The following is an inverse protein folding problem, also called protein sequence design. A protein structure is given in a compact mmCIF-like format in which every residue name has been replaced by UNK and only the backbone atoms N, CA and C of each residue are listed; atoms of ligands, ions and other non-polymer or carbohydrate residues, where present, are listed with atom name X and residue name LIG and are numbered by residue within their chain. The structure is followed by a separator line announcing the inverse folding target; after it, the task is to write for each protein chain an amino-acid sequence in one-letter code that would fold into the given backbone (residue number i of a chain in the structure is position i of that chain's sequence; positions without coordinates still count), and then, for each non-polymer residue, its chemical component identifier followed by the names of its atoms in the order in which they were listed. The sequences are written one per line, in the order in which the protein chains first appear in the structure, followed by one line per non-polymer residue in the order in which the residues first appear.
data_IF_240151060602
#
_entry.id   IF_240151060602
#
_cell.length_a   1.000
_cell.length_b   1.000
_cell.length_c   1.000
_cell.angle_alpha   90.00
_cell.angle_beta   90.00
_cell.angle_gamma   90.00
#
_symmetry.space_group_name_H-M   'P 1'
#
loop_
_entity.id
_entity.type
_entity.pdbx_description
1 polymer ?
#
# COMPACT_ATOMS: atom_id res chain seq x y z
N UNK A 1 3.05 50.74 37.85
CA UNK A 1 2.51 51.96 36.85
C UNK A 1 2.59 51.32 35.52
N UNK A 2 0.96 50.73 35.39
CA UNK A 2 0.71 49.67 33.69
C UNK A 2 0.12 50.64 32.63
N UNK A 3 1.08 50.86 31.36
CA UNK A 3 0.82 51.95 30.23
C UNK A 3 -1.22 51.10 29.81
N UNK A 4 -1.57 51.96 29.67
CA UNK A 4 -3.15 51.99 28.86
C UNK A 4 -3.24 51.71 27.31
N UNK A 5 -4.19 50.77 27.04
CA UNK A 5 -4.24 50.26 25.79
C UNK A 5 -5.04 51.84 24.84
N UNK A 6 -4.46 51.93 23.46
CA UNK A 6 -5.12 52.81 22.50
C UNK A 6 -6.58 52.70 21.93
N UNK A 7 -7.18 53.69 22.24
CA UNK A 7 -8.65 53.33 21.57
C UNK A 7 -8.51 53.08 19.89
N UNK A 8 -9.61 52.66 19.72
CA UNK A 8 -10.18 52.02 18.48
C UNK A 8 -10.82 53.58 17.97
N UNK A 9 -10.16 53.88 16.88
CA UNK A 9 -10.25 54.84 15.52
C UNK A 9 -11.41 53.94 14.33
N UNK A 10 -12.45 54.82 13.94
CA UNK A 10 -13.19 54.43 12.74
C UNK A 10 -12.87 53.89 12.14
N UNK A 11 -13.52 52.78 11.48
CA UNK A 11 -12.96 51.90 10.21
C UNK A 11 -14.44 52.65 9.50
N UNK A 12 -14.40 53.04 7.92
CA UNK A 12 -15.88 53.16 7.29
C UNK A 12 -16.39 51.51 6.52
N UNK A 13 -17.81 51.83 7.17
CA UNK A 13 -18.54 50.37 6.61
C UNK A 13 -18.29 50.14 5.11
N UNK A 14 -18.18 49.41 4.91
CA UNK A 14 -17.72 48.06 3.49
C UNK A 14 -19.49 48.53 2.73
N UNK A 15 -19.89 48.81 1.58
CA UNK A 15 -21.29 48.36 1.15
C UNK A 15 -21.42 47.16 1.10
N UNK A 16 -22.95 46.53 1.28
CA UNK A 16 -23.63 45.89 1.20
C UNK A 16 -23.70 45.52 0.09
N UNK A 17 -23.01 44.24 -0.57
CA UNK A 17 -23.49 43.74 -1.93
C UNK A 17 -24.46 42.81 -2.04
N UNK A 18 -25.45 43.13 -2.75
CA UNK A 18 -26.83 42.81 -3.00
C UNK A 18 -26.31 41.38 -3.77
N UNK A 19 -26.78 40.51 -3.18
CA UNK A 19 -26.63 39.00 -3.63
C UNK A 19 -28.04 38.87 -4.25
N UNK A 20 -27.87 38.66 -5.87
CA UNK A 20 -29.07 38.15 -6.56
C UNK A 20 -30.24 36.74 -6.59
N UNK A 21 -31.02 36.97 -6.16
CA UNK A 21 -31.95 35.82 -5.81
C UNK A 21 -31.67 34.65 -6.67
N UNK A 22 -31.97 33.86 -5.71
CA UNK A 22 -31.51 31.91 -5.84
C UNK A 22 -32.72 31.20 -6.74
N UNK A 23 -33.39 32.13 -7.42
CA UNK A 23 -34.25 31.26 -8.00
C UNK A 23 -34.25 31.29 -9.58
N UNK A 24 -33.09 31.39 -10.36
CA UNK A 24 -32.70 31.48 -11.75
C UNK A 24 -31.20 30.43 -11.95
N UNK A 25 -31.60 29.15 -11.42
CA UNK A 25 -31.29 28.31 -12.05
C UNK A 25 -31.65 27.54 -12.44
N UNK A 26 -31.20 27.19 -14.16
CA UNK A 26 -31.82 26.26 -15.37
C UNK A 26 -31.33 25.14 -14.77
N UNK A 27 -32.51 24.77 -14.77
CA UNK A 27 -32.31 23.00 -15.09
C UNK A 27 -31.76 22.00 -14.98
N UNK A 28 -30.93 21.26 -14.56
CA UNK A 28 -30.03 20.62 -15.06
C UNK A 28 -30.49 19.39 -15.53
N UNK A 29 -30.02 19.08 -16.90
CA UNK A 29 -30.70 18.11 -18.23
C UNK A 29 -30.60 16.84 -16.99
N UNK A 30 -31.93 15.62 -17.53
CA UNK A 30 -31.50 14.58 -17.12
C UNK A 30 -30.58 13.78 -17.06
N UNK A 31 -29.86 13.13 -16.14
CA UNK A 31 -28.52 12.22 -16.13
C UNK A 31 -28.98 11.10 -17.33
N UNK A 32 -28.63 10.83 -18.50
CA UNK A 32 -28.51 9.55 -18.98
C UNK A 32 -26.97 9.27 -19.39
N UNK A 33 -27.13 8.07 -18.94
CA UNK A 33 -25.54 7.11 -19.34
C UNK A 33 -25.14 7.17 -17.74
N UNK A 34 -25.58 6.59 -16.77
CA UNK A 34 -24.33 6.13 -16.04
C UNK A 34 -23.35 5.03 -16.76
N UNK A 35 -22.54 4.72 -16.70
CA UNK A 35 -21.37 4.34 -17.64
C UNK A 35 -21.37 2.96 -16.75
N UNK A 36 -21.76 2.00 -18.20
CA UNK A 36 -22.19 0.42 -17.32
C UNK A 36 -20.54 -0.08 -16.37
N UNK A 37 -20.51 -0.49 -15.25
CA UNK A 37 -19.38 -0.96 -14.99
C UNK A 37 -18.99 -1.58 -15.65
N UNK A 38 -17.78 -1.36 -15.43
CA UNK A 38 -16.45 -2.25 -16.55
C UNK A 38 -16.25 -3.69 -15.64
N UNK A 39 -16.60 -4.54 -16.15
CA UNK A 39 -16.58 -5.96 -15.68
C UNK A 39 -15.43 -6.06 -14.71
N UNK A 40 -15.26 -6.26 -13.39
CA UNK A 40 -14.28 -6.63 -12.76
C UNK A 40 -13.37 -7.27 -13.58
N UNK A 41 -11.93 -7.22 -13.80
CA UNK A 41 -11.19 -8.22 -13.98
C UNK A 41 -11.37 -9.21 -13.42
N UNK A 42 -11.86 -10.36 -13.71
CA UNK A 42 -12.07 -12.41 -13.38
C UNK A 42 -10.52 -12.02 -13.01
N UNK A 43 -11.09 -12.53 -11.08
CA UNK A 43 -9.84 -13.11 -10.50
C UNK A 43 -8.98 -14.05 -11.27
N UNK A 44 -7.74 -13.73 -11.49
CA UNK A 44 -6.65 -15.17 -12.17
C UNK A 44 -6.53 -15.89 -11.39
N UNK A 45 -7.10 -16.66 -11.41
CA UNK A 45 -7.06 -17.84 -10.26
C UNK A 45 -5.39 -17.57 -9.40
N UNK A 46 -5.26 -17.91 -8.27
CA UNK A 46 -4.36 -17.60 -7.41
C UNK A 46 -4.09 -18.70 -7.11
N UNK A 47 -2.66 -19.13 -7.38
CA UNK A 47 -1.58 -20.73 -6.94
C UNK A 47 -2.65 -21.15 -5.77
N UNK A 48 -3.65 -22.10 -5.68
CA UNK A 48 -3.79 -22.91 -4.79
C UNK A 48 -2.76 -23.67 -4.29
N UNK A 49 -2.28 -22.94 -3.16
CA UNK A 49 -1.16 -24.06 -2.70
C UNK A 49 -1.33 -25.44 -2.18
N UNK A 50 -1.71 -26.22 -2.93
CA UNK A 50 -1.59 -27.99 -3.25
C UNK A 50 -0.16 -28.53 -1.89
N UNK A 51 -0.06 -27.80 -0.89
CA UNK A 51 0.70 -28.42 0.50
C UNK A 51 0.10 -28.55 1.33
N UNK A 52 0.07 -30.04 2.13
CA UNK A 52 -0.22 -30.76 3.14
C UNK A 52 0.10 -29.37 4.43
N UNK A 53 -1.09 -28.65 5.49
CA UNK A 53 -0.96 -28.21 6.32
C UNK A 53 0.42 -29.24 7.01
N UNK A 54 1.39 -28.42 7.80
CA UNK A 54 2.53 -28.92 8.65
C UNK A 54 2.31 -29.16 10.59
N UNK A 55 2.47 -30.21 10.96
CA UNK A 55 2.50 -30.10 11.85
C UNK A 55 3.21 -30.73 13.00
N UNK A 56 4.94 -30.28 12.54
CA UNK A 56 5.74 -30.82 13.02
C UNK A 56 5.79 -29.36 14.40
N UNK A 57 7.32 -30.06 14.81
CA UNK A 57 7.15 -29.10 16.14
C UNK A 57 7.68 -27.20 16.35
N UNK A 58 8.22 -27.25 15.05
CA UNK A 58 8.74 -25.98 14.36
C UNK A 58 6.96 -25.41 13.99
N UNK A 59 6.24 -25.79 13.38
CA UNK A 59 4.96 -25.23 13.15
C UNK A 59 4.40 -25.24 14.03
N UNK A 60 3.73 -25.76 15.09
CA UNK A 60 3.42 -25.82 16.34
C UNK A 60 4.36 -24.33 17.06
N UNK A 61 5.47 -24.43 17.31
CA UNK A 61 5.92 -23.09 17.42
C UNK A 61 5.63 -21.74 17.03
N UNK A 62 5.86 -21.89 15.44
CA UNK A 62 5.11 -20.63 14.94
C UNK A 62 3.58 -20.40 15.23
N UNK A 63 2.43 -21.50 14.92
CA UNK A 63 1.38 -21.24 15.31
C UNK A 63 0.55 -20.84 16.61
N UNK A 64 1.62 -21.22 17.69
CA UNK A 64 1.35 -20.84 19.33
C UNK A 64 2.50 -18.71 18.96
N UNK A 65 3.09 -18.63 18.61
CA UNK A 65 4.16 -17.69 18.73
C UNK A 65 3.07 -16.51 17.89
N UNK A 66 2.34 -16.90 16.91
CA UNK A 66 1.73 -16.33 16.26
C UNK A 66 0.34 -15.75 16.23
N UNK A 67 -0.42 -16.69 17.00
CA UNK A 67 -1.89 -16.55 17.58
C UNK A 67 -1.57 -15.66 18.75
N UNK A 68 -0.64 -15.98 19.61
CA UNK A 68 -0.67 -15.15 20.88
C UNK A 68 -0.68 -14.01 20.42
N UNK A 69 0.47 -13.52 19.67
CA UNK A 69 0.77 -11.78 18.79
C UNK A 69 -0.41 -11.28 18.28
N UNK A 70 -1.37 -12.16 17.82
CA UNK A 70 -2.56 -11.64 17.14
C UNK A 70 -3.80 -11.99 18.44
N UNK A 71 -3.75 -12.16 19.44
CA UNK A 71 -4.33 -12.22 20.19
C UNK A 71 -4.27 -10.81 21.33
N UNK A 72 -2.83 -10.48 21.26
CA UNK A 72 -2.15 -9.12 21.91
C UNK A 72 -3.05 -7.78 21.26
N UNK A 73 -3.14 -7.87 19.57
CA UNK A 73 -3.17 -7.11 18.53
C UNK A 73 -4.61 -6.85 18.53
N UNK A 74 -5.44 -7.57 19.34
CA UNK A 74 -7.12 -7.64 19.32
C UNK A 74 -7.28 -7.99 17.19
N UNK A 75 -6.94 -9.19 16.96
CA UNK A 75 -7.26 -9.68 15.54
C UNK A 75 -7.18 -10.87 15.49
N UNK A 76 -8.27 -11.49 14.79
CA UNK A 76 -8.76 -12.74 14.46
C UNK A 76 -8.17 -13.28 13.20
N UNK A 77 -7.39 -13.91 13.20
CA UNK A 77 -7.04 -14.60 11.54
C UNK A 77 -6.47 -16.03 12.05
N UNK A 78 -7.23 -17.05 11.16
CA UNK A 78 -6.73 -18.37 10.90
C UNK A 78 -5.00 -18.48 10.31
N UNK A 79 -4.31 -19.31 11.44
CA UNK A 79 -2.75 -19.53 11.02
C UNK A 79 -2.79 -20.93 10.12
N UNK A 80 -2.34 -21.07 9.38
CA UNK A 80 -2.05 -21.77 8.12
C UNK A 80 -0.20 -22.17 8.24
N UNK A 81 0.00 -22.84 8.57
CA UNK A 81 1.49 -23.55 8.06
C UNK A 81 1.85 -24.65 7.07
N UNK A 82 2.47 -24.18 6.36
CA UNK A 82 3.10 -25.60 5.01
C UNK A 82 4.66 -25.23 5.38
N UNK A 83 4.88 -26.49 5.47
CA UNK A 83 6.56 -26.32 4.79
C UNK A 83 6.50 -26.76 3.37
N UNK A 84 7.22 -25.59 2.55
CA UNK A 84 7.34 -25.76 1.33
C UNK A 84 9.25 -26.61 0.69
N UNK A 85 9.62 -26.45 2.05
CA UNK A 85 11.14 -26.84 1.80
C UNK A 85 11.81 -27.21 3.24
N UNK A 86 12.75 -28.13 3.39
CA UNK A 86 13.22 -28.43 4.62
C UNK A 86 13.74 -27.18 5.29
N UNK A 87 12.88 -26.44 6.36
CA UNK A 87 13.51 -25.51 7.22
C UNK A 87 12.90 -24.20 6.29
N UNK A 88 12.04 -24.32 5.31
CA UNK A 88 11.41 -23.35 4.90
C UNK A 88 9.64 -23.59 5.07
N UNK A 89 9.34 -22.72 5.76
CA UNK A 89 7.99 -22.65 6.07
C UNK A 89 7.24 -21.29 5.59
N UNK A 90 5.96 -21.22 4.89
CA UNK A 90 5.33 -20.32 4.28
C UNK A 90 3.81 -20.21 5.54
N UNK A 91 3.74 -19.51 6.16
CA UNK A 91 2.65 -18.96 7.06
C UNK A 91 1.56 -18.48 6.20
N UNK A 92 0.24 -18.75 6.01
CA UNK A 92 -0.53 -17.43 5.24
C UNK A 92 -1.26 -17.32 6.65
N UNK A 93 -1.82 -16.33 6.91
CA UNK A 93 -2.99 -15.68 7.62
C UNK A 93 -4.24 -15.28 6.58
N UNK A 94 -5.30 -16.07 7.45
CA UNK A 94 -6.50 -15.91 6.89
C UNK A 94 -7.45 -15.51 7.59
N UNK A 95 -8.79 -14.49 6.86
CA UNK A 95 -9.57 -13.76 7.98
C UNK A 95 -10.44 -12.41 7.92
N UNK A 96 -11.54 -12.42 8.00
CA UNK A 96 -12.28 -11.04 7.67
C UNK A 96 -11.63 -9.59 7.91
N UNK A 97 -10.96 -9.48 8.51
CA UNK A 97 -10.08 -7.49 8.48
C UNK A 97 -8.49 -7.96 9.34
N UNK A 98 -8.14 -8.14 7.59
CA UNK A 98 -6.41 -8.82 7.75
C UNK A 98 -5.49 -7.28 7.33
N UNK A 99 -6.28 -6.43 7.44
CA UNK A 99 -6.16 -4.71 7.11
C UNK A 99 -5.25 -4.47 7.71
N UNK A 100 -5.64 -4.38 8.85
CA UNK A 100 -4.68 -4.38 10.24
C UNK A 100 -3.44 -5.00 10.37
N UNK A 101 -3.36 -6.37 10.42
CA UNK A 101 -2.33 -7.15 10.43
C UNK A 101 -1.61 -6.97 8.92
N UNK A 102 -2.11 -6.58 7.70
CA UNK A 102 -1.25 -5.91 6.57
C UNK A 102 -0.80 -4.83 6.74
N UNK A 103 -1.45 -4.06 7.75
CA UNK A 103 -0.91 -2.47 7.71
C UNK A 103 -0.11 -1.63 6.65
N UNK A 104 -0.16 -0.39 6.68
CA UNK A 104 0.41 0.62 5.85
C UNK A 104 1.50 -0.11 4.50
N UNK A 105 1.16 -0.24 3.16
CA UNK A 105 1.89 -0.94 2.69
C UNK A 105 2.87 -2.55 2.69
N UNK A 106 2.57 -3.09 3.75
CA UNK A 106 2.47 -4.62 4.34
C UNK A 106 3.67 -4.20 5.26
N UNK A 107 4.19 -2.70 5.86
CA UNK A 107 4.67 -2.73 7.03
C UNK A 107 4.87 -3.87 7.99
N UNK A 108 3.22 -3.57 8.71
CA UNK A 108 3.26 -4.62 9.64
C UNK A 108 3.60 -5.92 9.28
N UNK A 109 3.06 -6.43 8.51
CA UNK A 109 2.96 -8.14 7.93
C UNK A 109 4.44 -8.75 7.82
N UNK A 110 5.61 -7.69 7.22
CA UNK A 110 7.08 -7.75 7.67
C UNK A 110 7.05 -7.42 8.72
N UNK A 111 6.84 -6.72 10.28
CA UNK A 111 7.62 -6.50 11.07
C UNK A 111 6.94 -7.90 12.05
N UNK A 112 5.60 -8.46 11.90
CA UNK A 112 5.25 -9.78 12.28
C UNK A 112 6.24 -11.11 11.78
N UNK A 113 6.25 -11.05 10.34
CA UNK A 113 7.32 -12.32 10.09
C UNK A 113 8.56 -12.19 10.58
N UNK A 114 9.34 -10.49 10.64
CA UNK A 114 10.65 -10.65 11.59
C UNK A 114 10.59 -11.11 12.92
N UNK A 115 9.13 -10.71 13.69
CA UNK A 115 9.50 -10.99 15.24
C UNK A 115 9.38 -12.62 15.24
N UNK A 116 8.46 -13.11 14.27
CA UNK A 116 7.97 -14.32 14.36
C UNK A 116 9.52 -15.54 13.99
N UNK A 117 10.06 -14.64 12.45
CA UNK A 117 11.19 -15.30 12.54
C UNK A 117 12.37 -15.60 13.55
N UNK A 118 12.54 -14.36 14.73
CA UNK A 118 13.52 -13.89 15.54
C UNK A 118 13.16 -15.02 17.06
N UNK A 119 12.12 -15.16 17.09
CA UNK A 119 11.47 -15.52 18.23
C UNK A 119 11.27 -17.25 18.60
N UNK A 120 10.73 -17.57 16.89
CA UNK A 120 11.15 -19.43 16.80
C UNK A 120 12.72 -19.86 16.82
N UNK A 121 13.76 -19.06 16.16
CA UNK A 121 15.10 -18.73 15.64
C UNK A 121 16.05 -19.40 17.62
N UNK A 122 15.12 -18.25 18.09
CA UNK A 122 16.01 -18.37 19.55
C UNK A 122 16.01 -19.50 20.31
N UNK A 123 17.25 -19.82 20.57
CA UNK A 123 17.42 -21.05 21.34
C UNK A 123 17.31 -22.56 20.08
N UNK A 124 17.21 -22.44 19.31
CA UNK A 124 17.05 -23.41 18.02
C UNK A 124 18.24 -23.49 17.67
N UNK A 125 19.33 -24.76 17.72
CA UNK A 125 19.88 -25.16 16.71
C UNK A 125 20.31 -25.44 15.41
N UNK A 126 19.14 -24.77 14.81
CA UNK A 126 18.83 -25.22 13.48
C UNK A 126 17.98 -23.81 12.94
N UNK A 127 18.36 -22.92 11.97
CA UNK A 127 17.63 -21.65 11.41
C UNK A 127 16.62 -22.57 10.88
N UNK A 128 15.94 -21.92 10.95
CA UNK A 128 14.37 -21.80 9.98
C UNK A 128 14.09 -20.23 9.27
N UNK A 129 13.43 -20.77 8.17
CA UNK A 129 13.15 -19.36 7.60
C UNK A 129 11.39 -19.49 7.29
N UNK A 130 10.95 -18.24 8.12
CA UNK A 130 9.61 -18.14 7.82
C UNK A 130 9.19 -17.30 7.07
N UNK A 131 7.96 -17.50 5.67
CA UNK A 131 7.76 -16.29 5.01
C UNK A 131 6.16 -16.54 5.32
N UNK A 132 5.83 -15.10 5.65
CA UNK A 132 4.69 -15.25 6.03
C UNK A 132 3.79 -14.32 4.89
N UNK A 133 2.41 -14.91 4.60
CA UNK A 133 1.60 -13.88 3.74
C UNK A 133 -0.13 -13.83 4.05
N UNK A 134 -0.43 -12.97 3.85
CA UNK A 134 -2.09 -12.66 4.16
C UNK A 134 -3.04 -12.40 2.64
N UNK A 135 -3.62 -13.29 2.48
CA UNK A 135 -4.59 -13.61 1.68
C UNK A 135 -3.95 -13.06 -0.01
N UNK A 136 -2.57 -13.48 -0.54
CA UNK A 136 -1.46 -13.07 -1.49
C UNK A 136 -1.49 -11.49 -1.43
N UNK A 137 -1.04 -10.65 -0.60
CA UNK A 137 -1.10 -9.17 -0.10
C UNK A 137 -0.34 -8.94 -1.24
N UNK A 138 0.76 -9.83 -0.96
CA UNK A 138 2.51 -9.19 -1.62
C UNK A 138 1.86 -9.20 -3.18
N UNK A 139 1.28 -10.59 -3.83
CA UNK A 139 1.21 -10.32 -5.52
C UNK A 139 0.15 -9.30 -5.64
N UNK A 140 -0.93 -9.15 -4.99
CA UNK A 140 -1.84 -8.18 -5.29
C UNK A 140 -1.71 -6.78 -5.23
N UNK A 141 -0.64 -6.25 -4.33
CA UNK A 141 0.46 -5.40 -4.38
C UNK A 141 1.14 -4.91 -5.45
N UNK A 142 1.86 -6.07 -5.79
CA UNK A 142 2.83 -6.01 -6.62
C UNK A 142 1.86 -5.78 -8.22
N UNK A 143 1.25 -6.13 -8.49
CA UNK A 143 -0.14 -5.99 -9.89
C UNK A 143 -0.71 -4.58 -9.16
N UNK A 144 -0.83 -3.62 -8.10
CA UNK A 144 -1.38 -2.38 -7.63
C UNK A 144 0.06 -1.22 -8.31
N UNK A 145 1.02 -1.66 -7.97
CA UNK A 145 2.10 -1.18 -8.42
C UNK A 145 1.95 -0.62 -10.01
N UNK A 146 2.56 -2.16 -10.56
CA UNK A 146 2.15 -2.08 -11.78
C UNK A 146 1.47 -1.44 -12.63
N UNK A 147 0.14 -1.44 -11.98
CA UNK A 147 -0.99 -0.69 -12.38
C UNK A 147 -0.62 1.02 -12.42
N UNK A 148 -0.16 1.30 -10.89
CA UNK A 148 0.28 2.71 -10.60
C UNK A 148 1.23 3.53 -11.34
N UNK A 149 2.61 2.21 -11.65
CA UNK A 149 3.72 2.99 -12.60
C UNK A 149 2.97 3.60 -14.54
N UNK A 150 2.00 2.60 -14.84
CA UNK A 150 1.34 2.75 -16.04
C UNK A 150 1.03 3.70 -16.20
N UNK A 151 -0.22 4.30 -14.97
CA UNK A 151 -0.65 5.31 -15.06
C UNK A 151 -0.17 6.35 -14.75
N UNK A 152 0.59 6.62 -14.19
CA UNK A 152 2.21 7.73 -13.72
C UNK A 152 2.52 8.15 -14.99
N UNK A 153 3.09 6.47 -15.60
CA UNK A 153 3.99 6.92 -16.90
C UNK A 153 3.18 7.31 -18.16
N UNK A 154 1.49 7.36 -18.26
CA UNK A 154 1.22 7.77 -19.03
C UNK A 154 0.89 9.16 -18.90
N UNK A 155 0.59 9.98 -17.36
CA UNK A 155 0.49 10.87 -17.41
C UNK A 155 1.62 12.20 -17.69
N UNK A 156 2.83 11.51 -17.17
CA UNK A 156 4.22 11.71 -17.31
C UNK A 156 4.46 12.03 -19.62
N UNK A 157 4.20 10.95 -19.79
CA UNK A 157 4.14 11.63 -21.11
C UNK A 157 3.19 12.25 -21.60
N UNK A 158 2.09 12.46 -21.06
CA UNK A 158 0.63 13.73 -21.78
C UNK A 158 1.38 15.28 -21.32
N UNK A 159 1.65 15.14 -20.21
CA UNK A 159 2.24 16.60 -19.47
C UNK A 159 3.36 16.85 -19.27
N UNK A 160 4.01 16.01 -20.05
CA UNK A 160 6.03 16.34 -19.98
C UNK A 160 6.33 16.92 -18.60
N UNK A 161 5.71 16.23 -17.52
CA UNK A 161 6.44 16.75 -15.94
C UNK A 161 6.29 15.69 -15.50
N UNK A 162 7.51 15.70 -14.39
CA UNK A 162 8.00 14.09 -13.49
C UNK A 162 7.09 14.79 -12.38
N UNK A 163 6.78 12.90 -11.59
CA UNK A 163 5.79 12.60 -10.83
C UNK A 163 6.57 11.51 -9.98
N UNK A 164 6.89 12.68 -8.34
CA UNK A 164 7.11 11.82 -7.30
C UNK A 164 6.26 11.03 -6.96
N UNK A 165 6.55 9.58 -6.74
CA UNK A 165 5.98 8.48 -6.35
C UNK A 165 5.87 8.55 -4.82
N UNK A 166 5.37 7.99 -3.18
CA UNK A 166 5.15 8.11 -2.42
C UNK A 166 6.62 7.41 -1.85
N UNK A 167 6.75 7.13 -0.69
CA UNK A 167 7.71 6.24 -0.29
C UNK A 167 7.32 5.30 -0.40
N UNK A 168 8.50 4.24 -0.75
CA UNK A 168 8.23 2.79 -0.94
C UNK A 168 9.92 1.99 -0.42
N UNK A 169 9.48 0.65 -0.13
CA UNK A 169 10.56 -0.27 0.13
C UNK A 169 11.32 -0.42 -1.10
N UNK A 170 12.52 -1.07 -0.98
CA UNK A 170 13.38 -1.47 -2.18
C UNK A 170 13.03 -2.10 -3.01
N UNK A 171 12.47 -3.48 -2.65
CA UNK A 171 11.24 -4.22 -3.53
C UNK A 171 10.23 -3.64 -4.10
N UNK A 172 9.23 -2.47 -3.99
CA UNK A 172 8.46 -2.27 -4.62
C UNK A 172 8.62 -1.27 -5.20
N UNK A 173 10.03 -0.39 -5.28
CA UNK A 173 10.55 0.73 -5.98
C UNK A 173 11.56 -0.22 -7.15
N UNK A 174 11.57 -1.30 -7.02
CA UNK A 174 12.47 -2.24 -8.18
C UNK A 174 11.22 -3.23 -9.02
N UNK A 175 9.69 -2.75 -8.86
CA UNK A 175 8.85 -3.46 -9.39
C UNK A 175 8.42 -2.39 -10.59
N UNK A 176 8.66 -0.71 -9.68
CA UNK A 176 8.29 0.54 -11.01
C UNK A 176 9.14 0.65 -11.48
N UNK A 177 10.32 0.78 -11.17
CA UNK A 177 11.79 0.71 -12.23
C UNK A 177 11.65 -0.41 -13.19
N UNK A 178 11.02 -1.93 -12.85
CA UNK A 178 11.21 -2.72 -13.82
C UNK A 178 9.68 -2.50 -14.78
N UNK A 179 8.72 -2.52 -14.26
CA UNK A 179 7.66 -2.11 -14.86
C UNK A 179 7.51 -0.87 -16.20
N UNK A 180 8.30 0.06 -15.83
CA UNK A 180 8.72 1.16 -16.86
C UNK A 180 10.31 0.90 -17.59
N UNK A 181 10.98 0.30 -17.38
CA UNK A 181 12.30 0.01 -17.87
C UNK A 181 12.12 -0.18 -19.41
N UNK A 182 10.79 -0.90 -20.15
CA UNK A 182 10.63 -0.60 -21.70
C UNK A 182 9.67 0.43 -22.11
N UNK A 183 9.16 1.20 -21.03
CA UNK A 183 8.19 2.51 -21.58
C UNK A 183 8.94 3.46 -21.81
N UNK A 184 8.49 3.97 -23.43
CA UNK A 184 9.23 4.93 -24.03
C UNK A 184 8.51 6.56 -23.58
N UNK A 185 9.58 7.64 -23.71
CA UNK A 185 9.31 8.82 -22.94
C UNK A 185 9.38 8.61 -21.91
N UNK A 186 9.90 8.35 -21.09
CA UNK A 186 10.14 8.00 -19.42
C UNK A 186 11.25 7.58 -19.45
N UNK A 187 11.59 8.49 -17.86
CA UNK A 187 12.64 7.56 -17.04
C UNK A 187 12.48 7.21 -15.84
N UNK A 188 13.25 6.91 -14.91
CA UNK A 188 12.95 6.25 -13.22
C UNK A 188 13.93 6.19 -12.90
N UNK A 189 14.39 7.50 -11.86
CA UNK A 189 15.24 7.18 -10.77
C UNK A 189 14.22 7.03 -9.13
N UNK A 190 15.47 6.94 -8.18
CA UNK A 190 15.02 6.61 -6.64
C UNK A 190 15.39 8.01 -5.88
N UNK A 191 15.17 8.91 -5.21
CA UNK A 191 15.99 9.62 -4.31
C UNK A 191 15.64 9.84 -2.80
N UNK A 192 15.93 10.52 -2.05
CA UNK A 192 16.00 10.11 -0.79
C UNK A 192 16.42 9.11 0.14
N UNK A 193 16.53 9.04 1.52
CA UNK A 193 17.08 8.32 2.12
C UNK A 193 16.28 7.46 3.01
N UNK A 194 16.56 5.83 3.14
CA UNK A 194 15.51 5.12 4.05
C UNK A 194 15.26 5.60 5.18
N UNK A 195 13.89 5.71 5.91
CA UNK A 195 12.96 4.76 5.07
C UNK A 195 12.07 6.01 3.74
N UNK A 196 12.23 6.85 3.61
CA UNK A 196 11.79 7.75 2.70
C UNK A 196 12.00 7.66 1.59
N UNK A 197 12.41 6.90 1.30
CA UNK A 197 13.11 7.10 -0.24
C UNK A 197 12.03 6.53 -1.08
N UNK A 198 11.81 7.63 -2.44
CA UNK A 198 10.69 7.04 -3.31
C UNK A 198 11.43 7.02 -4.73
N UNK A 199 10.45 6.64 -5.58
CA UNK A 199 10.87 6.69 -6.87
C UNK A 199 10.13 8.29 -7.71
N UNK A 200 11.04 8.57 -8.92
CA UNK A 200 10.40 9.82 -9.64
C UNK A 200 10.56 9.13 -10.89
N UNK A 201 9.26 9.23 -11.32
CA UNK A 201 8.50 9.02 -13.19
C UNK A 201 9.16 10.61 -13.75
N UNK A 202 10.16 10.41 -14.84
CA UNK A 202 10.47 11.63 -14.99
C UNK A 202 10.56 11.85 -16.60
N UNK A 203 9.87 12.57 -17.51
CA UNK A 203 10.06 12.89 -18.67
C UNK A 203 11.09 12.52 -19.53
N UNK A 204 11.60 11.61 -20.51
CA UNK A 204 12.84 11.38 -21.28
C UNK A 204 12.46 11.97 -23.09
N UNK A 205 13.16 13.39 -22.61
CA UNK A 205 13.44 13.79 -24.18
C UNK A 205 13.67 13.15 -25.18
N UNK A 206 15.02 12.07 -24.71
CA UNK A 206 15.41 11.52 -25.90
C UNK A 206 15.40 10.49 -26.36
N UNK A 207 14.11 10.04 -25.79
CA UNK A 207 13.21 8.73 -25.96
C UNK A 207 14.34 7.46 -25.88
N UNK A 208 14.80 6.54 -25.60
CA UNK A 208 15.18 5.20 -25.63
C UNK A 208 14.10 4.83 -25.63
#
# INVERSE_FOLDING_TARGET
AKPAAPKAEDRPARPRNDRPDRNDRPARPPRTDRPQQTERPEKKDIPTIDLPLCEDENAQRIVAFVTGLLEHMDSVAQVKVYEVEKGRYKVILEGDKLGQLIGRRGETLDAIQQLTNYAVNTGSDKRIRIQMDAENYRAKREQSLESLAGKVAAKVAKYRRSVTLEPMNAYERHVIHAALQDVKGVTTYSIGTEPNRRVVVAYDREGK
#
